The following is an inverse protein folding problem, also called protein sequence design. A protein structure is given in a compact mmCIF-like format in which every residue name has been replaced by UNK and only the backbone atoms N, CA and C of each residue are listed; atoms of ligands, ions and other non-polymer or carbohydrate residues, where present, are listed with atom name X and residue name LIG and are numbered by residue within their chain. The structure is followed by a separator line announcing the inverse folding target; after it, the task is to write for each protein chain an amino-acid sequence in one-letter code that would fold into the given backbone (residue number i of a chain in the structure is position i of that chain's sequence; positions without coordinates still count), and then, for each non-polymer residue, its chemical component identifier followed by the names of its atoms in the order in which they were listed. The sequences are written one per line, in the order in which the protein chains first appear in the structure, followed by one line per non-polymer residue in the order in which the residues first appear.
data_IF_853810589335
#
_entry.id   IF_853810589335
#
_cell.length_a   1.000
_cell.length_b   1.000
_cell.length_c   1.000
_cell.angle_alpha   90.00
_cell.angle_beta   90.00
_cell.angle_gamma   90.00
#
_symmetry.space_group_name_H-M   'P 1'
#
loop_
_entity.id
_entity.type
_entity.pdbx_description
1 polymer ?
#
# COMPACT_ATOMS: atom_id res chain seq x y z
N UNK A 1 23.47 -4.00 13.99
CA UNK A 1 22.70 -5.74 14.81
C UNK A 1 21.52 -5.01 14.16
N UNK A 2 21.14 -5.98 13.52
CA UNK A 2 20.03 -6.60 12.25
C UNK A 2 18.84 -6.99 13.22
N UNK A 3 18.11 -6.58 13.45
CA UNK A 3 16.92 -6.94 14.63
C UNK A 3 15.57 -6.69 13.87
N UNK A 4 15.74 -7.75 12.49
CA UNK A 4 14.20 -8.29 11.69
C UNK A 4 14.35 -9.77 12.00
N UNK A 5 13.88 -10.47 12.99
CA UNK A 5 14.17 -12.13 13.67
C UNK A 5 13.07 -12.25 12.17
N UNK A 6 13.96 -13.41 11.32
CA UNK A 6 13.03 -14.51 10.76
C UNK A 6 12.80 -15.19 11.08
N UNK A 7 11.67 -15.17 12.56
CA UNK A 7 11.11 -16.11 13.32
C UNK A 7 9.88 -15.25 13.66
N UNK A 8 9.44 -14.33 12.85
CA UNK A 8 7.77 -13.59 12.99
C UNK A 8 6.91 -14.17 11.87
N UNK A 9 6.86 -15.71 11.41
CA UNK A 9 5.56 -15.75 10.45
C UNK A 9 4.47 -14.97 10.12
N UNK A 10 4.81 -13.37 10.28
CA UNK A 10 3.26 -12.42 10.18
C UNK A 10 2.75 -13.25 9.11
N UNK A 11 1.80 -14.10 9.51
CA UNK A 11 0.48 -14.83 8.71
C UNK A 11 -0.32 -13.02 8.44
N UNK A 12 0.52 -12.63 7.48
CA UNK A 12 -0.71 -11.75 6.57
C UNK A 12 -1.42 -11.79 5.62
N UNK A 13 -2.54 -12.52 5.72
CA UNK A 13 -3.97 -12.13 5.49
C UNK A 13 -4.69 -10.82 5.70
N UNK A 14 -4.41 -9.90 5.09
CA UNK A 14 -5.01 -9.14 5.00
C UNK A 14 -6.36 -8.76 4.39
N UNK A 15 -7.44 -9.46 4.91
CA UNK A 15 -8.50 -9.18 4.77
C UNK A 15 -9.49 -8.18 4.93
N UNK A 16 -9.22 -7.30 4.10
CA UNK A 16 -9.16 -5.50 3.58
C UNK A 16 -11.18 -6.03 3.81
N UNK A 17 -11.73 -6.71 3.33
CA UNK A 17 -13.63 -6.88 3.00
C UNK A 17 -13.86 -7.83 4.22
N UNK A 18 -12.60 -7.70 5.43
CA UNK A 18 -13.58 -8.82 6.55
C UNK A 18 -14.13 -7.91 7.40
N UNK A 19 -15.20 -8.53 8.35
CA UNK A 19 -15.72 -7.64 8.90
C UNK A 19 -15.29 -7.25 10.30
N UNK A 20 -13.79 -7.41 10.19
CA UNK A 20 -13.00 -7.43 11.82
C UNK A 20 -12.07 -5.83 11.07
N UNK A 21 -11.99 -6.03 9.68
CA UNK A 21 -10.82 -4.74 8.87
C UNK A 21 -11.97 -3.36 9.10
N UNK A 22 -11.44 -2.66 9.73
CA UNK A 22 -12.16 -1.74 9.92
C UNK A 22 -11.52 -0.26 9.71
N UNK A 23 -11.39 -0.37 8.62
CA UNK A 23 -10.05 1.19 8.01
C UNK A 23 -10.87 2.48 8.15
N UNK A 24 -10.28 3.63 8.49
CA UNK A 24 -10.72 4.66 9.25
C UNK A 24 -11.28 4.85 10.47
N UNK A 25 -11.85 3.77 11.23
CA UNK A 25 -12.27 3.96 12.62
C UNK A 25 -11.00 3.45 13.76
N UNK A 26 -11.26 4.10 14.90
CA UNK A 26 -10.39 3.53 15.75
C UNK A 26 -10.56 2.32 16.53
N UNK A 27 -10.63 1.16 16.13
CA UNK A 27 -10.32 -0.16 16.80
C UNK A 27 -10.65 -1.10 15.81
N UNK A 28 -10.47 -2.27 15.72
CA UNK A 28 -10.43 -3.51 15.11
C UNK A 28 -9.13 -3.77 14.30
N UNK A 29 -9.07 -5.03 13.44
CA UNK A 29 -7.40 -5.11 13.22
C UNK A 29 -7.22 -4.13 12.17
N UNK A 30 -7.50 -3.59 11.35
CA UNK A 30 -6.67 -1.97 10.69
C UNK A 30 -6.19 -1.58 11.19
N UNK A 31 -6.40 -1.18 12.76
CA UNK A 31 -6.50 -0.15 13.35
C UNK A 31 -5.05 -0.44 13.95
N UNK A 32 -4.88 -2.01 14.73
CA UNK A 32 -3.84 -2.62 15.48
C UNK A 32 -2.55 -3.09 14.08
N UNK A 33 -2.93 -3.08 13.00
CA UNK A 33 -1.81 -3.20 12.72
C UNK A 33 -1.06 -2.22 11.84
N UNK A 34 -2.16 -1.09 11.27
CA UNK A 34 -1.85 -0.15 11.57
C UNK A 34 -0.67 0.80 12.15
N UNK A 35 -0.83 0.10 13.44
CA UNK A 35 -0.17 1.01 14.82
C UNK A 35 1.23 0.29 14.83
N UNK A 36 1.01 -1.39 14.89
CA UNK A 36 2.49 -1.92 14.64
C UNK A 36 3.08 -1.57 13.58
N UNK A 37 2.93 -1.52 12.05
CA UNK A 37 3.52 -1.35 10.93
C UNK A 37 4.26 0.17 10.69
N UNK A 38 3.42 1.74 11.50
CA UNK A 38 3.72 2.54 12.01
C UNK A 38 4.87 2.55 13.48
N UNK A 39 4.86 1.35 13.92
CA UNK A 39 6.37 1.13 14.89
C UNK A 39 7.03 1.09 14.26
N UNK A 40 7.10 -0.18 13.23
CA UNK A 40 8.39 -0.67 12.28
C UNK A 40 8.75 0.19 11.63
N UNK A 41 7.99 0.99 10.68
CA UNK A 41 8.21 2.11 9.55
C UNK A 41 8.89 3.49 10.19
N UNK A 42 9.13 4.10 11.60
CA UNK A 42 9.34 5.09 12.06
C UNK A 42 10.36 6.03 11.54
N UNK A 43 11.29 5.26 11.23
CA UNK A 43 12.88 6.20 10.94
C UNK A 43 12.13 5.92 9.06
N UNK A 44 13.62 6.67 8.36
CA UNK A 44 13.53 6.48 6.81
C UNK A 44 14.10 5.37 6.50
N UNK A 45 15.71 5.08 7.53
CA UNK A 45 16.11 3.60 6.78
C UNK A 45 15.12 2.56 7.27
N UNK A 46 14.58 2.33 8.46
CA UNK A 46 13.18 1.26 8.74
C UNK A 46 12.57 1.09 7.37
N UNK A 47 11.63 2.75 7.11
CA UNK A 47 11.20 2.20 5.70
C UNK A 47 11.92 2.10 4.19
N UNK A 48 12.86 2.48 4.47
CA UNK A 48 13.80 1.94 3.18
C UNK A 48 14.15 0.58 3.58
N UNK A 49 14.57 -0.25 4.41
CA UNK A 49 14.68 -1.65 4.75
C UNK A 49 13.14 -2.46 4.56
N UNK A 50 11.96 -1.78 5.40
CA UNK A 50 10.72 -2.58 4.86
C UNK A 50 10.11 -2.84 3.44
N UNK A 51 10.70 -1.58 2.83
CA UNK A 51 10.06 -1.26 1.05
C UNK A 51 10.97 -2.48 0.34
N UNK A 52 12.37 -2.57 1.39
CA UNK A 52 13.17 -4.08 0.07
C UNK A 52 13.05 -4.98 1.05
N UNK A 53 12.70 -5.46 1.96
CA UNK A 53 12.68 -7.07 2.84
C UNK A 53 11.23 -7.92 2.05
N UNK A 54 10.57 -7.53 1.32
CA UNK A 54 9.92 -8.47 0.39
C UNK A 54 8.68 -8.79 1.03
N UNK A 55 8.01 -7.82 2.07
CA UNK A 55 6.98 -7.77 2.61
C UNK A 55 5.79 -7.99 1.45
N UNK A 56 5.03 -8.94 2.20
CA UNK A 56 3.66 -9.02 1.61
C UNK A 56 2.69 -8.50 1.00
N UNK A 57 1.73 -8.50 -0.19
CA UNK A 57 1.61 -7.38 -0.71
C UNK A 57 0.12 -6.53 -0.02
N UNK A 58 -0.32 -7.55 1.16
CA UNK A 58 -1.49 -6.85 1.95
C UNK A 58 -0.90 -5.71 3.17
N UNK A 59 0.29 -6.17 3.33
CA UNK A 59 1.08 -4.91 3.85
C UNK A 59 1.44 -3.55 3.26
N UNK A 60 1.97 -4.42 2.82
CA UNK A 60 2.49 -3.02 1.38
C UNK A 60 1.37 -2.07 1.06
N UNK A 61 0.24 -2.58 0.64
CA UNK A 61 -1.41 -1.71 0.65
C UNK A 61 -1.22 -1.37 1.96
N UNK A 62 -1.26 -1.77 3.33
CA UNK A 62 -1.44 -0.81 4.51
C UNK A 62 -0.88 0.08 4.54
N UNK A 63 0.40 -0.14 4.52
CA UNK A 63 1.66 0.64 3.64
C UNK A 63 1.31 2.53 3.26
N UNK A 64 0.72 2.08 1.45
CA UNK A 64 0.04 2.66 0.88
C UNK A 64 -1.13 3.54 1.40
N UNK A 65 -2.03 2.83 2.42
CA UNK A 65 -3.01 3.22 2.91
C UNK A 65 -2.50 4.20 3.87
N UNK A 66 -1.93 4.34 4.74
CA UNK A 66 -0.80 5.38 5.87
C UNK A 66 -0.26 6.11 5.10
N UNK A 67 -0.19 6.02 3.74
CA UNK A 67 0.46 7.16 3.10
C UNK A 67 -0.76 8.19 2.71
N UNK A 68 -1.61 7.66 1.99
CA UNK A 68 -2.89 7.95 1.38
C UNK A 68 -3.02 9.05 2.33
N UNK A 69 -3.61 8.53 3.76
CA UNK A 69 -4.15 9.12 4.97
C UNK A 69 -3.57 10.14 5.62
N UNK A 70 -2.08 10.10 5.60
CA UNK A 70 -1.32 11.22 5.89
C UNK A 70 -1.33 12.54 4.43
N UNK A 71 -1.17 11.98 3.57
CA UNK A 71 -1.19 13.00 2.18
C UNK A 71 -2.88 14.30 2.84
N UNK A 72 -3.44 13.47 2.99
CA UNK A 72 -4.84 14.19 3.10
C UNK A 72 -5.39 14.86 4.42
N UNK A 73 -4.56 14.63 5.37
CA UNK A 73 -4.01 14.98 6.38
C UNK A 73 -3.65 16.34 6.49
N UNK A 74 -2.51 15.85 5.37
CA UNK A 74 -1.76 17.76 5.52
C UNK A 74 -2.51 18.52 4.10
N UNK A 75 -3.56 17.76 4.02
CA UNK A 75 -4.88 18.91 2.95
C UNK A 75 -3.90 18.54 0.98
N UNK A 76 -3.46 17.14 1.21
CA UNK A 76 -2.58 16.84 0.14
C UNK A 76 -3.26 16.04 -0.84
N UNK A 77 -4.51 16.07 -1.79
CA UNK A 77 -5.22 14.94 -1.81
C UNK A 77 -4.46 13.98 -2.83
N UNK A 78 -4.18 12.81 -2.35
CA UNK A 78 -3.58 12.24 -3.34
C UNK A 78 -4.10 11.49 -4.61
N UNK A 79 -3.96 10.79 -5.47
CA UNK A 79 -4.54 10.73 -6.84
C UNK A 79 -4.58 8.97 -6.55
N UNK A 80 -4.60 8.51 -5.61
CA UNK A 80 -4.93 7.09 -4.76
C UNK A 80 -6.09 7.15 -3.96
N UNK A 81 -6.55 8.19 -3.58
CA UNK A 81 -7.79 7.69 -2.93
C UNK A 81 -9.03 7.51 -2.71
N UNK A 82 -9.50 7.34 -4.28
CA UNK A 82 -10.65 6.54 -4.75
C UNK A 82 -10.45 5.33 -4.79
N UNK A 83 -9.27 4.90 -4.97
CA UNK A 83 -8.70 3.14 -4.99
C UNK A 83 -8.53 2.75 -3.57
N UNK A 84 -8.13 3.93 -3.00
CA UNK A 84 -8.26 3.34 -1.11
C UNK A 84 -9.58 2.92 -0.62
N UNK A 85 -10.89 4.39 -1.05
CA UNK A 85 -11.90 4.05 -0.11
C UNK A 85 -12.53 2.85 -1.05
N UNK A 86 -12.08 2.06 -2.28
CA UNK A 86 -12.82 1.31 -3.12
C UNK A 86 -12.44 -0.13 -2.16
N UNK A 87 -11.28 -0.15 -1.66
CA UNK A 87 -10.53 -1.01 -1.13
C UNK A 87 -11.79 -1.19 0.35
N UNK A 88 -11.37 -0.20 1.22
CA UNK A 88 -11.78 -0.02 2.65
C UNK A 88 -13.35 -0.25 2.25
N UNK A 89 -14.05 -0.26 1.19
CA UNK A 89 -15.58 -0.52 1.19
C UNK A 89 -15.46 -2.19 0.74
N UNK A 90 -14.39 -2.91 0.93
CA UNK A 90 -14.40 -4.09 -0.16
C UNK A 90 -15.09 -4.61 -1.13
N UNK A 91 -14.92 -3.51 -2.17
CA UNK A 91 -15.17 -3.38 -3.44
C UNK A 91 -14.21 -4.36 -4.29
N UNK A 92 -13.73 -4.60 -3.80
CA UNK A 92 -11.98 -5.91 -4.21
C UNK A 92 -12.61 -7.24 -4.09
N UNK A 93 -12.49 -8.48 -4.46
CA UNK A 93 -12.67 -9.73 -4.21
C UNK A 93 -11.45 -10.16 -3.41
N UNK A 94 -10.35 -9.74 -3.93
CA UNK A 94 -8.66 -10.20 -3.93
C UNK A 94 -7.79 -8.92 -4.10
N UNK A 95 -6.36 -8.84 -2.97
CA UNK A 95 -5.76 -8.48 -3.30
C UNK A 95 -5.09 -8.07 -5.19
N UNK A 96 -5.54 -8.81 -5.88
CA UNK A 96 -4.95 -9.35 -7.22
C UNK A 96 -6.05 -7.69 -7.46
N UNK A 97 -7.34 -8.08 -7.42
CA UNK A 97 -8.84 -6.95 -8.10
C UNK A 97 -8.38 -5.57 -7.08
N UNK A 98 -7.86 -5.45 -6.12
CA UNK A 98 -7.49 -4.36 -5.83
C UNK A 98 -5.82 -3.76 -6.27
N UNK A 99 -4.89 -4.54 -6.67
CA UNK A 99 -3.82 -3.76 -7.37
C UNK A 99 -4.15 -3.11 -9.08
N UNK A 100 -4.98 -4.34 -9.58
CA UNK A 100 -5.09 -3.91 -10.84
C UNK A 100 -6.14 -2.02 -10.69
N UNK A 101 -6.94 -2.15 -9.68
CA UNK A 101 -7.27 -0.95 -9.83
C UNK A 101 -6.43 0.14 -9.50
N UNK A 102 -5.50 0.13 -8.60
CA UNK A 102 -4.16 0.55 -8.40
C UNK A 102 -3.57 1.09 -9.67
N UNK A 103 -3.18 0.23 -10.41
CA UNK A 103 -2.28 0.59 -11.79
C UNK A 103 -3.45 1.30 -12.05
N UNK A 104 -4.35 0.89 -12.39
CA UNK A 104 -5.54 1.41 -13.69
C UNK A 104 -5.36 3.49 -12.93
N UNK A 105 -5.64 3.12 -11.86
CA UNK A 105 -5.83 4.71 -10.92
C UNK A 105 -4.03 5.59 -11.79
N UNK A 106 -3.14 4.92 -11.29
CA UNK A 106 -2.16 5.31 -11.67
C UNK A 106 -1.63 5.65 -13.46
N UNK A 107 -2.36 5.14 -14.02
CA UNK A 107 -2.07 5.45 -15.29
C UNK A 107 -3.11 6.24 -16.31
N UNK A 108 -4.22 6.69 -15.51
CA UNK A 108 -5.12 7.79 -15.86
C UNK A 108 -4.38 9.05 -15.13
N UNK A 109 -4.27 9.32 -13.86
CA UNK A 109 -2.82 10.23 -13.80
C UNK A 109 -1.30 10.32 -14.24
N UNK A 110 -0.98 9.59 -14.85
CA UNK A 110 0.14 9.53 -15.73
C UNK A 110 0.32 8.48 -16.59
N UNK A 111 -0.63 8.78 -17.81
CA UNK A 111 -0.48 7.94 -19.25
C UNK A 111 0.68 7.66 -20.00
N UNK A 112 1.89 8.93 -19.77
CA UNK A 112 2.84 9.00 -20.65
C UNK A 112 4.07 7.93 -19.55
N UNK A 113 3.82 6.92 -18.21
CA UNK A 113 4.29 7.05 -17.93
C UNK A 113 5.17 5.22 -18.14
N UNK A 114 6.48 5.31 -18.63
CA UNK A 114 6.66 3.96 -19.22
C UNK A 114 6.89 3.05 -18.68
N UNK A 115 7.20 3.21 -16.79
CA UNK A 115 7.49 2.17 -15.58
C UNK A 115 6.08 1.66 -15.34
N UNK A 116 5.07 2.18 -15.58
CA UNK A 116 3.25 2.03 -15.38
C UNK A 116 3.19 0.82 -16.97
N UNK A 117 3.04 1.41 -18.14
CA UNK A 117 3.32 0.39 -18.96
C UNK A 117 4.33 -0.90 -19.05
N UNK A 118 5.41 -0.55 -18.56
CA UNK A 118 6.42 -2.08 -18.06
C UNK A 118 5.14 -2.83 -16.90
N UNK A 119 5.09 -2.37 -16.16
CA UNK A 119 3.99 -3.24 -15.06
C UNK A 119 3.23 -3.95 -15.84
N UNK A 120 2.18 -3.38 -16.02
CA UNK A 120 0.89 -3.97 -17.24
C UNK A 120 1.40 -4.59 -17.71
N UNK A 121 2.77 -4.67 -18.61
CA UNK A 121 2.84 -5.52 -19.45
C UNK A 121 3.64 -6.95 -18.80
N UNK A 122 4.11 -6.70 -17.29
CA UNK A 122 4.34 -8.29 -16.60
C UNK A 122 3.09 -9.08 -16.75
N UNK A 123 3.03 -10.41 -16.57
CA UNK A 123 2.34 -11.67 -16.41
C UNK A 123 1.69 -11.31 -14.43
N UNK A 124 0.33 -12.07 -14.47
CA UNK A 124 -0.18 -11.78 -13.50
C UNK A 124 0.91 -12.65 -12.10
N UNK A 125 1.43 -11.85 -11.64
CA UNK A 125 2.35 -12.71 -9.75
C UNK A 125 2.23 -12.19 -9.22
N UNK A 126 2.60 -12.32 -8.13
CA UNK A 126 3.07 -11.81 -6.45
C UNK A 126 3.65 -10.50 -6.65
N UNK A 127 5.31 -11.08 -7.80
CA UNK A 127 6.07 -10.06 -8.38
C UNK A 127 5.74 -8.90 -8.91
N UNK A 128 4.52 -8.97 -9.92
CA UNK A 128 3.28 -7.78 -10.42
C UNK A 128 2.82 -7.23 -9.72
N UNK A 129 1.95 -8.01 -8.56
CA UNK A 129 1.56 -7.10 -7.37
C UNK A 129 1.91 -5.93 -6.35
N UNK A 130 3.10 -7.24 -6.18
CA UNK A 130 4.61 -6.06 -5.52
C UNK A 130 4.56 -5.10 -6.51
N UNK A 131 5.39 -4.96 -7.09
CA UNK A 131 5.47 -4.12 -8.40
C UNK A 131 5.13 -2.86 -8.03
N UNK A 132 3.48 -2.94 -8.54
CA UNK A 132 2.58 -2.29 -8.32
C UNK A 132 2.00 -1.23 -7.18
N UNK A 133 2.16 -1.57 -6.01
CA UNK A 133 2.08 -1.49 -4.80
C UNK A 133 2.69 -0.53 -4.57
N UNK A 134 4.15 -0.57 -4.77
CA UNK A 134 5.24 0.21 -4.49
C UNK A 134 5.58 1.18 -5.68
N UNK A 135 5.06 0.84 -6.86
CA UNK A 135 4.92 2.38 -7.51
C UNK A 135 3.64 3.27 -7.03
N UNK A 136 2.72 2.71 -6.63
CA UNK A 136 1.83 3.38 -5.76
C UNK A 136 2.63 4.27 -4.73
N UNK A 137 3.19 3.37 -3.60
CA UNK A 137 3.85 4.39 -2.72
C UNK A 137 4.61 5.46 -3.10
N UNK A 138 5.59 5.13 -3.70
CA UNK A 138 6.25 6.15 -4.52
C UNK A 138 5.33 7.49 -5.20
N UNK A 139 4.23 7.65 -5.79
CA UNK A 139 3.66 7.90 -6.42
C UNK A 139 2.93 9.14 -5.46
N UNK A 140 2.32 8.82 -4.30
CA UNK A 140 1.82 9.22 -2.93
C UNK A 140 3.00 10.37 -2.41
N UNK A 141 4.25 9.22 -2.24
CA UNK A 141 5.36 10.01 -1.71
C UNK A 141 5.86 11.01 -1.99
N UNK A 142 6.14 10.78 -3.68
CA UNK A 142 6.78 12.26 -4.56
C UNK A 142 5.76 12.96 -4.07
N UNK A 143 4.52 13.34 -4.13
CA UNK A 143 3.42 14.40 -3.99
C UNK A 143 3.74 14.82 -2.82
N UNK A 144 4.43 13.88 -1.47
CA UNK A 144 4.23 14.61 -0.65
C UNK A 144 6.18 15.41 -0.82
N UNK A 145 6.83 15.44 -1.50
CA UNK A 145 8.14 16.34 -1.94
C UNK A 145 8.67 17.29 -2.80
N UNK A 146 7.29 16.88 -4.10
CA UNK A 146 7.02 18.00 -5.35
C UNK A 146 6.63 18.99 -5.13
N UNK A 147 5.62 19.73 -3.89
CA UNK A 147 5.38 21.44 -3.48
C UNK A 147 6.25 22.39 -2.65
#
# INVERSE_FOLDING_TARGET
MSAFSDDVSWEWSATWGSADWNWGYARGTAHDRAALLRSAVRSAEARSTWQAARAPVGELILGLALAVQRAENMGRPSPLSDAMAALAAGQYSDEGSACEALLAQMEVHDPSNARLAAIAAMPASEERRRTIVLAALDCVQFAERGM
#
